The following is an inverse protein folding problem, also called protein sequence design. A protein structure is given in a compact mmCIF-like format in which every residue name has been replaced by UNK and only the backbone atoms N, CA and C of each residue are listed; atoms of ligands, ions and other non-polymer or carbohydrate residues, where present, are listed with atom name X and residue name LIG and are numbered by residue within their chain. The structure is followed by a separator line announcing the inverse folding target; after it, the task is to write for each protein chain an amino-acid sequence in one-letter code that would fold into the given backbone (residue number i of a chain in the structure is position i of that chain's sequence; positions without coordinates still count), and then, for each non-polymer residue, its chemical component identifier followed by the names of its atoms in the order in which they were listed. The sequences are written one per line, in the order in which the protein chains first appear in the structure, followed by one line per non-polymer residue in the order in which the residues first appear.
data_IF_232749544939
#
_entry.id   IF_232749544939
#
_cell.length_a   1.000
_cell.length_b   1.000
_cell.length_c   1.000
_cell.angle_alpha   90.00
_cell.angle_beta   90.00
_cell.angle_gamma   90.00
#
_symmetry.space_group_name_H-M   'P 1'
#
loop_
_entity.id
_entity.type
_entity.pdbx_description
1 polymer ?
#
# COMPACT_ATOMS: atom_id res chain seq x y z
N UNK A 1 6.96 3.93 25.35
CA UNK A 1 5.92 4.70 24.48
C UNK A 1 6.43 5.44 23.42
N UNK A 2 7.34 4.50 22.35
CA UNK A 2 8.57 5.85 21.54
C UNK A 2 7.16 6.83 20.79
N UNK A 3 7.67 7.92 20.68
CA UNK A 3 6.91 8.90 20.24
C UNK A 3 7.22 8.71 18.64
N UNK A 4 6.74 7.91 17.80
CA UNK A 4 7.08 7.60 16.02
C UNK A 4 7.34 9.09 15.12
N UNK A 5 8.37 9.78 15.17
CA UNK A 5 8.99 10.77 14.54
C UNK A 5 8.69 10.88 12.78
N UNK A 6 7.35 10.72 12.78
CA UNK A 6 6.71 10.94 11.40
C UNK A 6 5.93 12.34 11.48
N UNK A 7 5.74 12.60 10.39
CA UNK A 7 5.10 14.30 9.87
C UNK A 7 3.61 14.05 9.46
N UNK A 8 3.58 12.83 8.79
CA UNK A 8 2.34 12.37 8.19
C UNK A 8 1.81 11.26 8.22
N UNK A 9 0.75 10.89 8.25
CA UNK A 9 -0.09 9.50 7.45
C UNK A 9 -1.10 9.29 6.53
N UNK A 10 -1.06 8.17 5.76
CA UNK A 10 -2.22 8.22 4.86
C UNK A 10 -2.55 6.74 4.70
N UNK A 11 -3.69 6.08 3.98
CA UNK A 11 -4.21 5.13 3.56
C UNK A 11 -3.63 5.68 2.30
N UNK A 12 -2.99 4.39 1.73
CA UNK A 12 -2.58 3.95 0.04
C UNK A 12 -3.71 3.08 -0.33
N UNK A 13 -4.23 2.90 -1.67
CA UNK A 13 -5.44 1.62 -2.01
C UNK A 13 -4.47 1.63 -3.32
N UNK A 14 -4.77 0.01 -3.55
CA UNK A 14 -4.03 -0.03 -5.00
C UNK A 14 -5.04 -1.28 -5.31
N UNK A 15 -5.45 -1.15 -6.58
CA UNK A 15 -5.96 -2.57 -8.01
C UNK A 15 -4.55 -2.77 -8.37
N UNK A 16 -4.65 -4.32 -7.58
CA UNK A 16 -3.17 -4.76 -7.91
C UNK A 16 -3.54 -6.20 -9.38
N UNK A 17 -2.08 -6.65 -9.18
CA UNK A 17 -2.02 -8.13 -10.29
C UNK A 17 -1.24 -8.77 -10.28
N UNK A 18 -1.24 -10.21 -10.25
CA UNK A 18 0.10 -10.77 -9.98
C UNK A 18 -0.05 -11.75 -11.20
N UNK A 19 1.43 -12.26 -11.59
CA UNK A 19 1.18 -13.25 -12.65
C UNK A 19 1.98 -14.67 -11.85
N UNK A 20 1.10 -15.65 -11.49
CA UNK A 20 1.45 -17.40 -11.23
C UNK A 20 1.24 -18.38 -12.37
N UNK A 21 2.10 -19.22 -12.06
CA UNK A 21 2.02 -20.47 -12.63
C UNK A 21 1.21 -21.42 -12.38
N UNK A 22 -0.13 -21.90 -12.53
CA UNK A 22 -0.92 -22.88 -11.72
C UNK A 22 -1.29 -23.68 -13.01
N UNK A 23 -2.12 -24.79 -12.83
CA UNK A 23 -2.91 -25.89 -13.63
C UNK A 23 -3.99 -25.12 -13.71
N UNK A 24 -4.70 -24.48 -13.11
CA UNK A 24 -6.41 -23.97 -13.01
C UNK A 24 -6.59 -22.60 -12.30
N UNK A 25 -7.44 -21.86 -13.23
CA UNK A 25 -7.48 -20.79 -12.46
C UNK A 25 -8.06 -20.86 -11.04
N UNK A 26 -8.50 -21.73 -10.31
CA UNK A 26 -9.03 -22.26 -9.01
C UNK A 26 -7.60 -21.88 -8.17
N UNK A 27 -6.24 -23.03 -8.59
CA UNK A 27 -5.45 -23.43 -8.11
C UNK A 27 -4.56 -21.96 -7.92
N UNK A 28 -4.61 -21.51 -8.78
CA UNK A 28 -3.98 -19.86 -9.33
C UNK A 28 -4.45 -19.02 -7.93
N UNK A 29 -5.59 -18.84 -7.97
CA UNK A 29 -6.30 -17.81 -6.52
C UNK A 29 -6.06 -18.24 -5.29
N UNK A 30 -6.14 -19.29 -5.13
CA UNK A 30 -5.45 -20.31 -4.27
C UNK A 30 -4.50 -20.31 -3.51
N UNK A 31 -3.82 -20.19 -4.70
CA UNK A 31 -2.25 -20.51 -4.28
C UNK A 31 -1.60 -18.85 -3.77
N UNK A 32 -2.32 -17.91 -5.12
CA UNK A 32 -1.73 -16.21 -4.89
C UNK A 32 -2.61 -15.87 -3.20
N UNK A 33 -3.90 -16.17 -2.65
CA UNK A 33 -4.27 -15.75 -1.40
C UNK A 33 -3.36 -16.30 -0.16
N UNK A 34 -3.06 -18.06 -0.63
CA UNK A 34 -1.84 -18.21 0.34
C UNK A 34 -0.76 -17.85 0.42
N UNK A 35 0.30 -17.48 -0.68
CA UNK A 35 1.49 -17.00 -0.63
C UNK A 35 1.30 -15.20 -0.65
N UNK A 36 0.77 -14.13 -0.52
CA UNK A 36 0.67 -13.13 -0.66
C UNK A 36 -0.89 -12.72 -0.01
N UNK A 37 -1.06 -12.73 0.99
CA UNK A 37 -2.39 -12.05 1.89
C UNK A 37 -1.48 -11.22 3.12
N UNK A 38 -2.40 -10.55 3.89
CA UNK A 38 -2.06 -9.56 4.96
C UNK A 38 -1.14 -9.78 5.55
N UNK A 39 -0.54 -11.31 6.13
CA UNK A 39 -0.59 -11.96 7.42
C UNK A 39 1.09 -12.15 6.83
N UNK A 40 1.09 -12.03 5.36
CA UNK A 40 3.03 -12.83 5.28
C UNK A 40 3.45 -11.85 4.55
N UNK A 41 2.53 -11.18 3.49
CA UNK A 41 3.36 -9.74 3.05
C UNK A 41 4.47 -8.97 3.86
N UNK A 42 5.87 -9.36 3.41
CA UNK A 42 6.70 -8.51 3.81
C UNK A 42 7.35 -7.07 2.92
N UNK A 43 6.20 -6.23 3.05
CA UNK A 43 6.26 -4.67 2.38
C UNK A 43 6.63 -3.55 3.24
N UNK A 44 8.26 -3.28 3.40
CA UNK A 44 8.20 -2.12 4.59
C UNK A 44 8.39 -0.95 4.07
N UNK A 45 8.57 -0.81 2.98
CA UNK A 45 8.69 0.18 2.22
C UNK A 45 7.94 0.91 0.79
N UNK A 46 7.26 1.76 0.16
CA UNK A 46 7.09 2.14 -0.73
C UNK A 46 7.52 3.33 -1.70
N UNK A 47 7.72 3.82 -3.10
CA UNK A 47 8.56 5.16 -3.13
C UNK A 47 7.42 5.44 -4.34
N UNK A 48 6.45 6.77 -3.69
CA UNK A 48 5.18 7.68 -4.30
C UNK A 48 5.83 8.66 -5.08
N UNK A 49 5.69 9.18 -6.16
CA UNK A 49 6.27 10.22 -7.09
C UNK A 49 5.11 11.30 -7.03
N UNK A 50 5.10 12.67 -6.37
CA UNK A 50 4.47 14.08 -6.73
C UNK A 50 4.18 14.38 -7.62
N UNK A 51 3.21 15.36 -8.14
CA UNK A 51 2.96 16.31 -9.37
C UNK A 51 3.94 16.54 -10.06
N UNK A 52 4.91 16.92 -9.50
CA UNK A 52 6.29 17.87 -9.58
C UNK A 52 7.69 16.68 -10.46
N UNK A 53 7.45 15.29 -9.81
CA UNK A 53 8.08 14.25 -10.16
C UNK A 53 9.01 13.87 -8.94
N UNK A 54 8.73 14.36 -7.66
CA UNK A 54 9.74 14.06 -7.29
C UNK A 54 9.57 13.07 -6.12
N UNK A 55 10.22 12.19 -6.00
CA UNK A 55 9.76 10.88 -5.20
C UNK A 55 10.12 10.80 -3.75
N UNK A 56 9.09 10.35 -2.85
CA UNK A 56 9.52 9.85 -1.29
C UNK A 56 9.19 8.42 -1.08
N UNK A 57 10.02 8.08 -0.22
CA UNK A 57 10.19 6.96 0.27
C UNK A 57 9.06 7.18 1.30
N UNK A 58 7.95 6.13 1.89
CA UNK A 58 7.05 6.10 2.52
C UNK A 58 7.26 4.72 3.32
N UNK A 59 7.27 4.46 4.69
CA UNK A 59 7.17 3.61 5.26
C UNK A 59 5.93 3.00 5.57
N UNK A 60 5.95 1.43 5.57
CA UNK A 60 4.69 0.88 5.53
C UNK A 60 4.46 0.64 6.99
N UNK A 61 3.39 1.09 7.75
CA UNK A 61 3.04 0.81 9.11
C UNK A 61 2.60 -0.40 9.04
N UNK A 62 1.36 -0.61 8.33
CA UNK A 62 0.52 -1.80 7.83
C UNK A 62 -0.17 -2.16 6.88
N UNK A 63 -0.50 -3.26 6.81
CA UNK A 63 -1.11 -3.88 5.85
C UNK A 63 -2.57 -3.85 6.37
N UNK A 64 -3.66 -3.16 5.63
CA UNK A 64 -4.41 -3.14 6.88
C UNK A 64 -5.31 -4.01 5.86
N UNK A 65 -5.48 -4.22 4.48
CA UNK A 65 -6.38 -5.53 3.54
C UNK A 65 -5.03 -5.91 2.26
N UNK A 66 -5.81 -7.01 2.52
CA UNK A 66 -5.21 -7.77 0.64
C UNK A 66 -5.93 -9.17 0.39
N UNK A 67 -6.60 -8.64 -0.46
CA UNK A 67 -7.70 -9.64 -0.70
C UNK A 67 -7.21 -9.62 -2.79
N UNK A 68 -7.84 -11.13 -2.86
CA UNK A 68 -7.73 -11.87 -4.19
C UNK A 68 -8.69 -12.10 -4.65
N UNK A 69 -9.34 -11.71 -5.93
CA UNK A 69 -11.24 -11.97 -6.19
C UNK A 69 -11.48 -12.18 -7.69
N UNK A 70 -9.89 -12.23 -8.68
CA UNK A 70 -10.39 -12.66 -10.15
C UNK A 70 -9.54 -13.08 -10.44
N UNK A 71 -9.79 -14.17 -11.73
CA UNK A 71 -8.17 -14.53 -12.41
C UNK A 71 -8.95 -14.94 -14.04
N UNK A 72 -7.63 -14.27 -14.63
CA UNK A 72 -8.14 -14.11 -15.95
C UNK A 72 -6.88 -15.19 -17.02
N UNK A 73 -6.62 -15.74 -18.00
CA UNK A 73 -6.09 -16.43 -18.58
C UNK A 73 -4.83 -15.40 -19.26
N UNK A 74 -3.94 -15.74 -19.47
CA UNK A 74 -2.99 -15.03 -20.21
C UNK A 74 -2.48 -15.96 -21.74
N UNK A 75 -1.85 -15.51 -22.34
CA UNK A 75 -1.62 -15.87 -23.92
C UNK A 75 -0.23 -17.31 -23.34
N UNK A 76 -0.21 -17.19 -22.21
CA UNK A 76 1.33 -18.41 -22.20
C UNK A 76 0.50 -19.53 -21.43
N UNK A 77 0.12 -20.97 -22.03
CA UNK A 77 0.34 -22.01 -21.28
C UNK A 77 0.36 -21.99 -19.86
N UNK A 78 -0.94 -22.16 -18.84
CA UNK A 78 -0.37 -22.68 -17.61
C UNK A 78 -0.04 -21.07 -16.70
N UNK A 79 0.15 -20.14 -17.39
CA UNK A 79 0.29 -18.59 -16.52
C UNK A 79 -1.07 -17.90 -16.18
N UNK A 80 -1.75 -17.65 -15.12
CA UNK A 80 -2.78 -16.67 -14.80
C UNK A 80 -2.09 -15.30 -14.39
N UNK A 81 -2.95 -14.86 -14.68
CA UNK A 81 -3.18 -13.37 -13.97
C UNK A 81 -4.54 -13.23 -13.09
N UNK A 82 -3.80 -13.45 -11.23
CA UNK A 82 -4.72 -12.90 -10.53
C UNK A 82 -4.77 -11.44 -9.90
N UNK A 83 -6.29 -10.95 -9.91
CA UNK A 83 -6.83 -9.81 -9.73
C UNK A 83 -6.89 -9.65 -8.40
N UNK A 84 -6.71 -8.55 -7.42
CA UNK A 84 -6.84 -8.36 -6.01
C UNK A 84 -6.73 -7.00 -6.16
N UNK A 85 -6.89 -6.21 -4.52
CA UNK A 85 -6.93 -5.08 -4.12
C UNK A 85 -5.68 -5.25 -2.65
N UNK A 86 -5.25 -4.45 -2.59
CA UNK A 86 -4.32 -3.86 -1.62
C UNK A 86 -4.73 -2.56 -0.69
N UNK A 87 -4.69 -2.57 0.90
CA UNK A 87 -4.66 -0.91 1.16
C UNK A 87 -3.66 -1.46 2.57
N UNK A 88 -2.65 -0.54 2.39
CA UNK A 88 -1.70 0.41 3.38
C UNK A 88 -2.08 1.31 3.97
N UNK A 89 -1.08 0.98 5.39
CA UNK A 89 -1.19 2.58 6.15
C UNK A 89 0.17 2.28 6.38
N UNK A 90 0.74 3.48 5.48
CA UNK A 90 1.75 4.12 5.18
C UNK A 90 2.32 5.45 5.85
N UNK A 91 3.54 5.95 6.49
CA UNK A 91 3.97 6.91 6.78
C UNK A 91 5.06 7.54 6.50
N UNK A 92 5.24 9.11 6.40
CA UNK A 92 6.38 9.55 5.68
C UNK A 92 7.11 10.30 7.60
N UNK A 93 8.22 9.46 7.68
CA UNK A 93 9.38 9.62 8.44
C UNK A 93 9.96 11.04 8.09
N UNK A 94 9.89 11.86 9.18
CA UNK A 94 11.36 13.18 9.05
C UNK A 94 12.20 13.19 8.79
N UNK A 95 12.58 14.31 7.46
CA UNK A 95 14.19 13.28 6.96
C UNK A 95 14.14 15.41 6.72
N UNK A 96 15.78 15.79 6.54
CA UNK A 96 16.15 17.17 6.78
C UNK A 96 15.21 17.61 5.27
N UNK A 97 15.16 17.34 4.69
CA UNK A 97 14.30 17.81 3.14
C UNK A 97 13.09 17.58 2.92
N UNK A 98 12.32 17.39 3.72
CA UNK A 98 10.65 17.25 4.12
C UNK A 98 10.08 18.57 3.87
N UNK A 99 9.18 18.69 2.63
CA UNK A 99 8.55 20.05 2.24
C UNK A 99 7.81 20.11 3.52
N UNK A 100 7.24 21.38 3.62
CA UNK A 100 6.19 21.84 4.61
C UNK A 100 4.58 21.46 4.17
N UNK A 101 4.53 21.00 3.18
CA UNK A 101 2.79 20.94 2.58
C UNK A 101 2.53 19.67 1.77
N UNK A 102 3.54 18.56 2.31
CA UNK A 102 3.21 17.30 1.67
C UNK A 102 2.26 16.98 1.57
N UNK A 103 1.04 16.85 3.05
CA UNK A 103 0.01 16.78 2.78
C UNK A 103 -1.05 17.20 1.24
N UNK A 104 -0.90 18.68 1.22
CA UNK A 104 -1.15 19.06 -0.20
C UNK A 104 -0.99 18.34 -1.30
N UNK A 105 0.10 17.66 -1.63
CA UNK A 105 0.25 16.68 -3.05
C UNK A 105 -0.28 15.80 -3.19
N UNK A 106 -0.78 15.54 -4.54
CA UNK A 106 -0.93 14.07 -4.84
C UNK A 106 0.02 13.37 -5.43
N UNK A 107 -0.18 11.94 -4.64
CA UNK A 107 1.08 10.87 -4.55
C UNK A 107 0.85 9.89 -5.75
N UNK A 108 1.80 9.55 -6.81
CA UNK A 108 1.35 8.11 -7.13
C UNK A 108 2.28 7.02 -7.44
N UNK A 109 2.35 5.68 -7.67
CA UNK A 109 3.25 5.18 -8.18
C UNK A 109 3.75 5.46 -9.62
N UNK A 110 4.93 5.58 -9.94
CA UNK A 110 5.65 6.10 -11.06
C UNK A 110 5.33 5.04 -12.08
N UNK A 111 5.81 4.86 -13.36
CA UNK A 111 5.61 4.28 -14.17
C UNK A 111 6.70 3.57 -14.54
N UNK A 112 6.54 2.03 -14.31
CA UNK A 112 7.70 1.08 -14.96
C UNK A 112 7.96 1.81 -16.04
N UNK A 113 9.51 1.51 -16.64
CA UNK A 113 10.28 1.92 -18.18
C UNK A 113 10.02 1.07 -18.90
N UNK A 114 9.86 -0.47 -18.26
CA UNK A 114 9.94 -1.81 -19.21
C UNK A 114 8.30 -2.12 -19.69
N UNK A 115 7.26 -1.91 -18.23
CA UNK A 115 5.58 -1.75 -18.61
C UNK A 115 4.68 -0.76 -19.22
N UNK A 116 5.30 0.12 -18.93
CA UNK A 116 4.67 1.34 -19.56
C UNK A 116 3.29 1.19 -18.40
N UNK A 117 3.59 0.36 -17.37
CA UNK A 117 2.20 0.62 -16.15
C UNK A 117 3.40 0.75 -14.79
N UNK A 118 2.49 1.72 -13.94
CA UNK A 118 3.36 1.60 -12.47
C UNK A 118 3.56 -0.01 -11.91
N UNK A 119 4.48 -0.61 -11.08
CA UNK A 119 4.73 -1.80 -10.76
C UNK A 119 5.35 -1.74 -9.07
N UNK A 120 5.11 -2.12 -8.33
CA UNK A 120 4.76 -2.51 -6.60
C UNK A 120 5.72 -3.63 -7.00
N UNK A 121 6.81 -3.28 -6.22
CA UNK A 121 8.01 -4.68 -6.01
C UNK A 121 7.72 -4.81 -4.52
N UNK A 122 7.37 -6.09 -4.28
CA UNK A 122 7.85 -6.98 -2.62
C UNK A 122 9.11 -7.27 -2.87
N UNK A 123 9.84 -7.57 -2.11
CA UNK A 123 11.13 -8.28 -1.77
C UNK A 123 11.60 -8.89 -0.63
N UNK A 124 11.52 -10.48 -0.40
CA UNK A 124 11.59 -10.98 0.38
C UNK A 124 12.83 -12.18 0.44
N UNK A 125 14.12 -11.69 0.79
CA UNK A 125 15.00 -12.04 0.82
C UNK A 125 15.88 -12.28 -0.38
N UNK A 126 16.03 -13.15 -1.64
CA UNK A 126 16.12 -13.27 -2.40
C UNK A 126 14.89 -13.33 -3.59
N UNK A 127 13.38 -13.23 -3.21
CA UNK A 127 12.38 -13.48 -3.74
C UNK A 127 12.36 -11.92 -4.02
N UNK A 128 12.01 -11.49 -5.09
CA UNK A 128 11.01 -10.43 -5.63
C UNK A 128 9.74 -11.19 -6.39
N UNK A 129 8.50 -10.09 -5.97
CA UNK A 129 7.25 -9.91 -6.04
C UNK A 129 7.16 -9.20 -7.03
N UNK A 130 6.59 -8.78 -8.29
CA UNK A 130 5.98 -7.84 -8.61
C UNK A 130 4.84 -7.94 -9.57
N UNK A 131 3.90 -7.11 -8.53
CA UNK A 131 2.70 -6.81 -8.80
C UNK A 131 2.83 -5.53 -9.68
N UNK A 132 1.30 -5.82 -10.86
CA UNK A 132 1.70 -4.34 -11.26
C UNK A 132 0.27 -3.74 -11.31
N UNK A 133 0.30 -2.39 -10.91
CA UNK A 133 -1.12 -1.37 -10.37
C UNK A 133 -1.73 -0.92 -12.06
N UNK A 134 -2.98 -1.62 -11.72
CA UNK A 134 -3.69 -0.99 -12.42
C UNK A 134 -4.16 0.53 -12.14
N UNK A 135 -4.89 0.60 -10.66
CA UNK A 135 -5.11 2.12 -10.55
C UNK A 135 -4.77 2.25 -8.62
N UNK A 136 -4.78 3.27 -8.49
CA UNK A 136 -4.16 3.49 -6.72
C UNK A 136 -4.69 5.16 -6.75
N UNK A 137 -4.75 4.67 -5.22
CA UNK A 137 -5.29 6.00 -4.84
C UNK A 137 -4.63 6.41 -3.39
N UNK A 138 -4.23 7.49 -2.58
CA UNK A 138 -3.36 8.16 -1.55
C UNK A 138 -4.88 8.91 -0.66
N UNK A 139 -5.15 8.51 0.41
CA UNK A 139 -5.93 9.65 1.41
C UNK A 139 -4.85 10.10 2.56
N UNK A 140 -4.80 10.69 2.74
CA UNK A 140 -4.01 11.31 4.01
C UNK A 140 -4.94 11.35 5.01
N UNK A 141 -4.78 10.81 6.56
CA UNK A 141 -5.49 10.92 7.71
C UNK A 141 -5.04 12.81 8.14
N UNK A 142 -5.50 12.95 8.01
CA UNK A 142 -5.72 14.57 8.62
C UNK A 142 -5.90 14.23 10.38
N UNK A 143 -5.02 14.77 10.89
CA UNK A 143 -4.71 14.47 12.30
C UNK A 143 -5.83 15.39 13.52
N UNK A 144 -6.89 15.20 12.98
CA UNK A 144 -8.17 16.12 13.48
C UNK A 144 -8.55 15.25 14.36
N UNK A 145 -8.59 13.81 14.19
CA UNK A 145 -9.08 12.34 14.59
C UNK A 145 -8.67 11.76 16.03
N UNK A 146 -7.45 12.35 16.97
CA UNK A 146 -7.20 12.37 18.28
C UNK A 146 -7.83 13.44 19.10
N UNK A 147 -8.19 14.35 18.94
CA UNK A 147 -8.72 15.17 19.97
C UNK A 147 -10.45 15.10 20.36
N UNK A 148 -11.13 14.67 19.71
CA UNK A 148 -12.40 14.36 19.60
C UNK A 148 -12.75 13.52 21.12
N UNK A 149 -11.81 11.92 21.21
CA UNK A 149 -11.68 11.11 22.00
C UNK A 149 -11.49 11.46 23.17
N UNK A 150 -10.19 12.09 23.24
CA UNK A 150 -9.76 12.78 24.72
C UNK A 150 -10.94 13.96 25.09
N UNK A 151 -11.45 14.73 24.56
CA UNK A 151 -12.45 15.83 25.39
C UNK A 151 -13.57 15.51 25.53
N UNK A 152 -14.43 14.03 24.99
CA UNK A 152 -15.72 13.16 25.33
C UNK A 152 -15.21 12.47 27.15
N UNK A 153 -13.55 12.30 26.78
CA UNK A 153 -13.45 11.63 28.21
C UNK A 153 -12.97 12.61 29.26
N UNK A 154 -12.40 13.68 29.09
CA UNK A 154 -12.56 15.01 30.37
C UNK A 154 -13.76 15.37 30.55
N UNK A 155 -14.77 15.68 29.74
CA UNK A 155 -15.86 15.82 30.03
C UNK A 155 -16.79 15.32 31.05
N UNK A 156 -16.91 14.07 30.77
CA UNK A 156 -17.64 13.05 31.82
C UNK A 156 -17.14 12.77 33.00
N UNK A 157 -15.86 12.95 33.41
CA UNK A 157 -15.22 12.93 34.29
C UNK A 157 -15.31 14.04 35.26
N UNK A 158 -15.88 15.60 34.48
CA UNK A 158 -15.79 16.33 35.47
C UNK A 158 -17.44 16.75 35.85
N UNK A 159 -18.42 15.95 35.39
CA UNK A 159 -19.80 15.85 35.50
C UNK A 159 -20.32 14.48 37.08
N UNK A 160 -19.47 14.42 37.46
CA UNK A 160 -19.44 12.96 38.39
C UNK A 160 -19.24 13.37 39.68
#
# INVERSE_FOLDING_TARGET
MEQEDYIAEATFHANISYLIQAQTKKQALEQVAYELNKTNIQLSEITLENELGDSYVFTVREVEQMDWYDVDHTECSNQFKVFGCMQLLIILRKQKDTPKDVEQATYRLSQSLVYGKPVLTISEGYKHIFLTVSQHKMAWKTKLQETELETETVLLSKLA
#
